data_IF_584552456722
#
_entry.id   IF_584552456722
#
_cell.length_a   1.000
_cell.length_b   1.000
_cell.length_c   1.000
_cell.angle_alpha   90.00
_cell.angle_beta   90.00
_cell.angle_gamma   90.00
#
_symmetry.space_group_name_H-M   'P 1'
#
loop_
_entity.id
_entity.type
_entity.pdbx_description
1 polymer ?
#
# COMPACT_ATOMS: atom_id res chain seq x y z
N UNK A 1 28.00 20.22 4.71
CA UNK A 1 27.52 19.42 5.76
C UNK A 1 25.69 19.34 4.85
N UNK A 2 24.90 20.36 3.79
CA UNK A 2 23.77 20.58 3.43
C UNK A 2 23.43 19.66 2.22
N UNK A 3 25.07 18.80 1.42
CA UNK A 3 24.48 18.28 0.15
C UNK A 3 24.29 17.12 0.33
N UNK A 4 24.53 16.15 1.74
CA UNK A 4 24.60 14.98 1.91
C UNK A 4 23.16 14.61 2.25
N UNK A 5 22.73 15.37 3.23
CA UNK A 5 21.33 15.26 3.87
C UNK A 5 20.01 15.46 2.28
N UNK A 6 20.56 16.50 1.47
CA UNK A 6 19.21 16.19 0.45
C UNK A 6 19.64 14.91 -0.54
N UNK A 7 20.39 14.60 -0.30
CA UNK A 7 20.88 13.33 -1.45
C UNK A 7 20.03 12.11 -0.54
N UNK A 8 20.07 12.14 0.88
CA UNK A 8 19.24 11.12 1.47
C UNK A 8 17.90 11.31 1.63
N UNK A 9 17.66 12.32 1.48
CA UNK A 9 15.68 12.98 1.08
C UNK A 9 15.12 12.09 -0.10
N UNK A 10 16.23 12.83 -1.19
CA UNK A 10 15.79 12.44 -2.24
C UNK A 10 15.55 10.72 -3.60
N UNK A 11 16.96 10.09 -2.47
CA UNK A 11 16.92 8.69 -2.34
C UNK A 11 15.55 8.18 -1.87
N UNK A 12 15.32 8.70 -0.71
CA UNK A 12 14.04 7.79 -0.22
C UNK A 12 12.82 8.30 -1.17
N UNK A 13 12.81 9.26 -2.01
CA UNK A 13 11.49 9.44 -2.82
C UNK A 13 11.44 8.97 -4.12
N UNK A 14 12.81 8.08 -3.87
CA UNK A 14 12.99 7.41 -5.60
C UNK A 14 12.93 6.11 -6.03
N UNK A 15 12.91 5.17 -4.42
CA UNK A 15 12.35 4.03 -4.38
C UNK A 15 11.17 3.81 -5.01
N UNK A 16 10.30 4.39 -5.19
CA UNK A 16 9.05 3.71 -6.27
C UNK A 16 7.94 4.75 -6.34
N UNK A 17 8.56 6.22 -6.53
CA UNK A 17 7.48 7.37 -6.95
C UNK A 17 7.93 7.26 -8.60
N UNK A 18 6.41 7.41 -9.35
CA UNK A 18 6.47 7.87 -11.28
C UNK A 18 7.45 9.20 -10.84
N UNK A 19 7.95 9.50 -11.97
CA UNK A 19 9.19 10.80 -11.63
C UNK A 19 8.46 11.80 -12.36
N UNK A 20 7.69 12.10 -11.48
CA UNK A 20 6.39 13.66 -11.32
C UNK A 20 5.02 13.02 -11.68
N UNK A 21 4.20 13.77 -10.82
CA UNK A 21 2.47 13.87 -10.68
C UNK A 21 2.16 14.58 -11.91
N UNK A 22 1.13 14.00 -13.03
CA UNK A 22 0.32 14.26 -14.33
C UNK A 22 -1.14 14.44 -13.62
N UNK A 23 -1.38 16.11 -13.58
CA UNK A 23 -2.61 16.98 -13.10
C UNK A 23 -3.10 16.95 -14.36
N UNK A 24 -4.59 16.57 -14.61
CA UNK A 24 -5.79 17.29 -15.71
C UNK A 24 -6.52 17.92 -14.98
N UNK A 25 -6.93 19.35 -15.52
CA UNK A 25 -7.54 20.44 -15.28
C UNK A 25 -8.99 19.94 -16.27
N UNK A 26 -10.02 19.49 -15.28
CA UNK A 26 -11.00 19.17 -16.93
C UNK A 26 -12.33 20.06 -15.86
N UNK A 27 -13.16 19.67 -16.85
CA UNK A 27 -14.97 20.91 -16.09
C UNK A 27 -15.36 21.59 -17.62
N UNK A 28 -16.35 21.93 -17.30
CA UNK A 28 -17.34 22.83 -17.99
C UNK A 28 -16.65 23.74 -19.06
N UNK A 29 -17.35 24.41 -20.10
CA UNK A 29 -16.75 25.56 -20.37
C UNK A 29 -17.11 26.56 -19.84
N UNK A 30 -15.83 27.51 -20.11
CA UNK A 30 -15.55 29.13 -19.00
C UNK A 30 -15.99 28.53 -17.50
N UNK A 31 -15.63 27.95 -16.85
CA UNK A 31 -15.16 27.82 -15.39
C UNK A 31 -13.98 28.29 -14.87
N UNK A 32 -13.02 28.32 -15.83
CA UNK A 32 -12.12 28.87 -15.15
C UNK A 32 -10.54 28.10 -15.53
N UNK A 33 -10.42 27.00 -16.04
CA UNK A 33 -9.13 25.94 -16.18
C UNK A 33 -8.62 26.72 -16.42
N UNK A 34 -8.34 27.40 -17.82
CA UNK A 34 -7.15 27.87 -18.02
C UNK A 34 -6.51 29.05 -17.47
N UNK A 35 -7.24 29.77 -16.81
CA UNK A 35 -6.94 31.18 -15.73
C UNK A 35 -6.32 30.13 -14.58
N UNK A 36 -6.96 29.30 -13.80
CA UNK A 36 -6.34 28.80 -12.70
C UNK A 36 -4.57 28.36 -12.80
N UNK A 37 -4.82 27.15 -14.02
CA UNK A 37 -3.19 27.21 -14.59
C UNK A 37 -2.07 28.63 -14.19
N UNK A 38 -2.90 29.13 -15.63
CA UNK A 38 -1.68 30.32 -15.66
C UNK A 38 -1.50 31.00 -14.16
N UNK A 39 -1.89 31.33 -13.66
CA UNK A 39 -1.92 32.11 -12.34
C UNK A 39 -1.22 31.22 -11.27
N UNK A 40 -1.54 29.83 -11.06
CA UNK A 40 -0.88 28.73 -10.37
C UNK A 40 0.91 29.02 -11.13
N UNK A 41 1.13 29.14 -11.76
CA UNK A 41 2.50 29.10 -12.61
C UNK A 41 3.11 30.19 -12.81
N UNK A 42 2.45 31.97 -13.03
CA UNK A 42 2.96 32.60 -12.90
C UNK A 42 2.90 33.87 -11.81
N UNK A 43 1.96 32.81 -10.91
CA UNK A 43 1.31 34.12 -9.94
C UNK A 43 0.87 35.49 -10.50
N UNK A 44 0.22 35.37 -11.24
CA UNK A 44 -0.67 36.57 -11.67
C UNK A 44 -1.88 36.53 -12.36
N UNK A 45 -2.65 37.08 -12.85
CA UNK A 45 -3.82 36.70 -13.44
C UNK A 45 -3.61 37.27 -14.90
N UNK A 46 -4.22 35.62 -15.75
CA UNK A 46 -4.30 36.93 -17.38
C UNK A 46 -4.70 37.57 -17.86
N UNK A 47 -4.58 38.65 -18.20
CA UNK A 47 -5.55 39.55 -18.89
C UNK A 47 -6.53 38.97 -19.85
N UNK A 48 -5.56 38.22 -20.68
CA UNK A 48 -6.32 37.25 -21.73
C UNK A 48 -5.55 35.96 -21.67
N UNK A 49 -6.75 34.99 -21.90
CA UNK A 49 -6.27 33.41 -21.69
C UNK A 49 -6.65 32.95 -22.95
N UNK A 50 -5.94 31.86 -23.61
CA UNK A 50 -5.92 31.01 -24.70
C UNK A 50 -6.89 30.13 -24.18
N UNK A 51 -7.81 29.77 -24.90
CA UNK A 51 -9.27 28.47 -25.28
C UNK A 51 -8.12 27.29 -24.64
N UNK A 52 -6.97 26.52 -24.65
CA UNK A 52 -6.68 25.13 -24.05
C UNK A 52 -4.70 26.13 -24.24
N UNK A 53 -4.12 25.44 -22.58
CA UNK A 53 -2.98 25.42 -22.59
C UNK A 53 -2.06 24.50 -23.08
N UNK A 54 -1.18 24.57 -23.40
CA UNK A 54 0.07 23.52 -23.70
C UNK A 54 0.44 22.91 -21.75
N UNK A 55 0.76 21.52 -21.91
CA UNK A 55 1.18 21.15 -20.76
C UNK A 55 2.35 21.94 -20.26
N UNK A 56 1.83 22.64 -18.95
CA UNK A 56 2.67 23.27 -18.26
C UNK A 56 3.18 22.37 -16.97
N UNK A 57 4.71 23.08 -16.74
CA UNK A 57 5.66 22.18 -15.82
C UNK A 57 5.60 22.71 -14.62
N UNK A 58 5.64 22.62 -13.69
CA UNK A 58 6.14 23.24 -12.26
C UNK A 58 7.29 22.42 -11.61
N UNK A 59 8.59 23.46 -11.54
CA UNK A 59 9.22 22.68 -10.87
C UNK A 59 9.50 21.95 -9.85
N UNK A 60 9.94 21.57 -9.70
CA UNK A 60 10.44 19.91 -8.58
C UNK A 60 10.28 21.10 -7.15
N UNK A 61 10.97 22.35 -7.11
CA UNK A 61 11.38 23.01 -5.68
C UNK A 61 9.39 23.45 -5.18
N UNK A 62 8.84 23.57 -6.27
CA UNK A 62 7.81 24.03 -6.21
C UNK A 62 6.91 23.74 -4.50
N UNK A 63 6.81 22.60 -4.47
CA UNK A 63 6.00 22.11 -3.56
C UNK A 63 7.17 21.08 -2.41
N UNK A 64 6.39 20.96 -1.19
CA UNK A 64 7.75 20.21 0.03
C UNK A 64 8.04 19.00 -0.40
N UNK A 65 6.94 17.97 -1.10
CA UNK A 65 7.43 16.43 -1.29
C UNK A 65 8.67 16.65 -2.41
N UNK A 66 8.88 17.94 -2.95
CA UNK A 66 10.05 18.15 -4.30
C UNK A 66 9.92 17.16 -5.65
N UNK A 67 8.56 16.63 -6.23
CA UNK A 67 8.09 16.22 -6.81
C UNK A 67 7.44 16.80 -8.18
N UNK A 68 8.37 16.94 -9.43
CA UNK A 68 7.37 17.62 -10.71
C UNK A 68 6.34 17.31 -10.71
N UNK A 69 5.32 18.20 -11.22
CA UNK A 69 4.24 18.33 -11.45
C UNK A 69 3.86 18.96 -12.98
N UNK A 70 3.37 18.38 -13.62
CA UNK A 70 2.70 18.20 -14.82
C UNK A 70 1.37 18.83 -15.03
N UNK A 71 0.76 20.12 -15.39
CA UNK A 71 -0.50 20.50 -15.27
C UNK A 71 -1.06 20.15 -17.17
N UNK A 72 -2.60 19.69 -17.08
CA UNK A 72 -2.75 19.48 -18.67
C UNK A 72 -4.50 20.44 -18.30
N UNK A 73 -3.97 21.09 -19.61
CA UNK A 73 -5.64 21.95 -19.50
C UNK A 73 -6.34 20.98 -20.66
N UNK A 74 -7.32 21.00 -20.42
CA UNK A 74 -8.54 20.05 -21.36
C UNK A 74 -9.31 21.60 -22.47
N UNK A 75 -9.81 20.68 -23.57
CA UNK A 75 -10.86 21.55 -24.31
C UNK A 75 -11.78 21.27 -24.00
N UNK A 76 -12.84 22.35 -23.81
CA UNK A 76 -14.38 22.17 -23.82
C UNK A 76 -15.02 22.09 -25.13
N UNK A 77 -14.24 21.87 -25.97
CA UNK A 77 -15.20 21.47 -27.28
C UNK A 77 -15.86 19.97 -27.56
N UNK A 78 -17.13 20.12 -28.47
CA UNK A 78 -17.17 18.72 -28.64
C UNK A 78 -16.33 18.13 -29.25
N UNK A 79 -15.33 18.09 -30.37
CA UNK A 79 -14.94 17.28 -30.92
C UNK A 79 -13.73 17.07 -30.76
N UNK A 80 -13.49 17.73 -29.26
CA UNK A 80 -12.01 17.17 -28.87
C UNK A 80 -12.38 16.56 -27.64
N UNK A 81 -13.66 15.95 -27.62
CA UNK A 81 -14.08 14.83 -26.20
C UNK A 81 -13.46 13.55 -26.28
N UNK A 82 -12.96 13.14 -27.53
CA UNK A 82 -12.19 11.75 -27.22
C UNK A 82 -10.79 12.31 -26.50
N UNK A 83 -10.20 13.43 -27.27
CA UNK A 83 -8.59 13.75 -26.72
C UNK A 83 -8.98 13.96 -25.28
N UNK A 84 -9.61 13.99 -24.91
CA UNK A 84 -9.98 14.70 -22.98
C UNK A 84 -10.01 12.93 -22.13
N UNK A 85 -10.76 12.56 -23.11
CA UNK A 85 -10.74 11.25 -22.23
C UNK A 85 -9.64 10.13 -22.57
N UNK A 86 -8.85 10.43 -23.32
CA UNK A 86 -7.36 9.53 -23.58
C UNK A 86 -6.55 10.70 -22.27
N UNK A 87 -6.53 11.83 -22.28
CA UNK A 87 -5.53 12.36 -21.72
C UNK A 87 -5.94 12.63 -19.48
N UNK A 88 -7.54 12.27 -20.01
CA UNK A 88 -7.91 11.61 -18.27
C UNK A 88 -7.94 10.21 -18.25
N UNK A 89 -7.63 9.73 -18.64
CA UNK A 89 -7.33 8.11 -18.61
C UNK A 89 -5.63 7.95 -18.17
N UNK A 90 -4.86 9.18 -18.87
CA UNK A 90 -3.55 8.83 -18.49
C UNK A 90 -3.22 10.16 -17.07
N UNK A 91 -4.38 10.80 -16.29
CA UNK A 91 -3.96 11.14 -15.31
C UNK A 91 -3.32 10.22 -14.29
N UNK A 92 -2.37 11.40 -12.92
CA UNK A 92 -2.52 10.53 -11.54
C UNK A 92 -3.51 11.55 -10.80
N UNK A 93 -3.56 12.94 -11.10
CA UNK A 93 -5.06 13.01 -10.08
C UNK A 93 -5.74 14.26 -11.25
N UNK A 94 -6.86 14.53 -11.20
CA UNK A 94 -8.02 14.79 -11.99
C UNK A 94 -8.27 16.38 -11.37
N UNK A 95 -8.19 17.52 -11.68
CA UNK A 95 -8.65 19.19 -11.18
C UNK A 95 -10.31 19.01 -11.87
N UNK A 96 -11.15 18.87 -11.51
CA UNK A 96 -12.59 19.28 -11.56
C UNK A 96 -13.15 20.10 -11.43
N UNK A 97 -13.48 21.09 -12.33
CA UNK A 97 -13.26 22.44 -11.99
C UNK A 97 -14.95 23.12 -12.32
N UNK A 98 -15.82 23.55 -11.37
CA UNK A 98 -16.95 24.52 -11.36
C UNK A 98 -16.85 25.73 -11.21
N UNK A 99 -17.61 26.89 -11.77
CA UNK A 99 -17.42 27.96 -11.32
C UNK A 99 -18.53 28.62 -10.24
N UNK A 100 -18.28 29.32 -9.28
CA UNK A 100 -19.16 29.88 -8.22
C UNK A 100 -20.06 31.11 -8.64
N UNK A 101 -20.34 31.39 -9.98
CA UNK A 101 -20.97 32.17 -10.74
C UNK A 101 -22.08 31.35 -11.30
N UNK A 102 -22.07 30.14 -11.43
CA UNK A 102 -22.82 29.45 -12.18
C UNK A 102 -23.36 27.96 -11.65
N UNK A 103 -24.25 28.33 -10.88
CA UNK A 103 -24.65 26.93 -10.05
C UNK A 103 -24.60 25.52 -11.08
N UNK A 104 -25.06 26.02 -12.09
CA UNK A 104 -25.36 24.72 -13.02
C UNK A 104 -24.50 23.79 -13.55
N UNK A 105 -23.30 24.86 -13.31
CA UNK A 105 -21.78 23.61 -13.52
C UNK A 105 -21.45 22.94 -12.60
N UNK A 106 -22.17 23.19 -11.61
CA UNK A 106 -21.97 22.49 -10.05
C UNK A 106 -22.75 21.16 -10.32
N UNK A 107 -24.28 21.42 -10.82
CA UNK A 107 -24.58 19.95 -10.87
C UNK A 107 -24.24 19.22 -11.99
N UNK A 108 -23.73 19.60 -12.67
CA UNK A 108 -22.93 18.84 -13.73
C UNK A 108 -21.64 18.12 -13.25
N UNK A 109 -21.40 18.20 -12.21
CA UNK A 109 -20.13 17.14 -11.34
C UNK A 109 -21.15 16.00 -11.05
N UNK A 110 -21.85 16.18 -10.47
CA UNK A 110 -22.55 14.43 -10.32
C UNK A 110 -23.16 14.00 -11.43
N UNK A 111 -23.77 15.54 -12.50
CA UNK A 111 -24.77 14.45 -13.17
C UNK A 111 -23.92 14.43 -14.22
N UNK A 112 -22.51 14.58 -15.15
CA UNK A 112 -22.10 14.29 -16.23
C UNK A 112 -20.78 14.06 -16.08
N UNK A 113 -20.13 14.74 -15.08
CA UNK A 113 -18.02 14.62 -15.04
C UNK A 113 -17.61 13.27 -14.33
N UNK A 114 -18.27 13.29 -12.86
CA UNK A 114 -17.94 11.88 -12.34
C UNK A 114 -18.41 10.70 -12.84
N UNK A 115 -19.77 10.68 -12.76
CA UNK A 115 -20.22 9.21 -14.05
C UNK A 115 -19.16 9.43 -15.11
N UNK A 116 -18.66 10.11 -15.68
CA UNK A 116 -17.94 10.18 -17.38
C UNK A 116 -16.55 9.28 -16.47
N UNK A 117 -16.39 9.80 -15.78
CA UNK A 117 -14.58 9.24 -15.14
C UNK A 117 -14.64 8.17 -14.37
N UNK A 118 -15.85 7.65 -14.05
CA UNK A 118 -16.05 6.17 -13.60
C UNK A 118 -16.20 5.14 -15.20
N UNK A 119 -17.01 5.74 -16.17
CA UNK A 119 -17.30 4.89 -17.26
C UNK A 119 -15.99 5.14 -17.82
N UNK A 120 -15.64 6.23 -18.20
CA UNK A 120 -13.47 5.83 -18.63
C UNK A 120 -12.42 4.80 -17.73
N UNK A 121 -13.09 4.04 -16.68
CA UNK A 121 -12.36 3.90 -15.60
C UNK A 121 -11.20 4.51 -15.22
N UNK A 122 -11.65 5.55 -14.89
CA UNK A 122 -9.89 6.63 -14.20
C UNK A 122 -10.39 6.30 -12.98
N UNK A 123 -9.49 5.81 -11.95
CA UNK A 123 -9.68 5.29 -10.29
C UNK A 123 -8.46 6.53 -9.84
N UNK A 124 -8.26 7.33 -10.31
CA UNK A 124 -7.11 8.52 -9.85
C UNK A 124 -8.16 9.33 -8.59
N UNK A 125 -7.52 10.24 -7.90
CA UNK A 125 -8.10 11.23 -7.08
C UNK A 125 -8.23 12.64 -7.61
N UNK A 126 -9.72 12.70 -7.36
CA UNK A 126 -10.46 13.61 -7.89
C UNK A 126 -10.67 15.17 -6.72
N UNK A 127 -9.58 16.66 -6.96
CA UNK A 127 -9.92 17.58 -6.44
C UNK A 127 -11.09 18.25 -7.18
N UNK A 128 -12.02 18.64 -6.48
CA UNK A 128 -13.27 19.51 -6.82
C UNK A 128 -12.58 21.10 -6.72
N UNK A 129 -12.75 21.81 -7.69
CA UNK A 129 -12.53 22.98 -7.57
C UNK A 129 -13.71 23.84 -7.74
N UNK A 130 -14.01 24.83 -7.19
CA UNK A 130 -14.95 26.05 -7.46
C UNK A 130 -14.07 27.43 -7.55
N UNK A 131 -13.82 27.45 -8.96
CA UNK A 131 -13.49 28.62 -9.49
C UNK A 131 -14.00 30.33 -9.33
N UNK A 132 -13.59 31.35 -9.79
CA UNK A 132 -14.00 32.34 -9.68
C UNK A 132 -15.13 33.00 -8.94
N UNK A 133 -14.27 32.27 -6.95
CA UNK A 133 -14.81 32.87 -5.98
C UNK A 133 -15.64 34.24 -5.76
N UNK A 134 -14.38 35.06 -6.06
CA UNK A 134 -14.92 36.91 -6.77
C UNK A 134 -16.24 37.07 -7.07
N UNK A 135 -16.77 36.35 -8.04
CA UNK A 135 -17.78 35.91 -8.99
C UNK A 135 -19.70 35.77 -8.31
N UNK A 136 -18.93 35.30 -7.27
CA UNK A 136 -19.71 34.78 -6.33
C UNK A 136 -21.05 35.38 -6.18
N UNK A 137 -22.32 35.57 -6.11
CA UNK A 137 -23.45 36.05 -5.53
C UNK A 137 -23.51 36.00 -3.71
N UNK A 138 -23.34 37.30 -2.97
CA UNK A 138 -23.17 37.27 -2.03
C UNK A 138 -24.32 36.80 -1.07
N UNK A 139 -25.68 37.23 -2.17
CA UNK A 139 -27.01 36.70 -1.48
C UNK A 139 -27.35 35.19 -1.63
N UNK A 140 -26.68 34.44 -2.26
CA UNK A 140 -26.68 32.95 -2.64
C UNK A 140 -25.48 32.39 -1.85
N UNK A 141 -25.17 32.90 -0.40
CA UNK A 141 -24.33 32.16 0.09
C UNK A 141 -24.45 30.77 0.86
N UNK A 142 -24.72 29.55 -0.14
CA UNK A 142 -24.52 28.52 0.48
C UNK A 142 -23.44 27.46 0.67
N UNK A 143 -22.95 27.13 1.90
CA UNK A 143 -22.22 26.39 2.29
C UNK A 143 -21.14 25.59 1.45
N UNK A 144 -20.57 25.28 1.19
CA UNK A 144 -19.78 24.72 0.07
C UNK A 144 -20.02 23.18 0.96
N UNK A 145 -19.61 23.09 2.16
CA UNK A 145 -19.72 21.31 2.78
C UNK A 145 -21.44 21.00 3.09
N UNK A 146 -22.06 21.60 3.06
CA UNK A 146 -23.67 21.79 2.68
C UNK A 146 -23.70 20.93 1.18
N UNK A 147 -23.78 21.54 0.28
CA UNK A 147 -23.60 20.91 -1.27
C UNK A 147 -22.51 19.86 -1.40
N UNK A 148 -21.41 19.74 -0.89
CA UNK A 148 -20.31 18.57 -1.40
C UNK A 148 -20.34 17.67 -0.99
N UNK A 149 -20.96 17.61 0.91
CA UNK A 149 -20.97 16.56 1.39
C UNK A 149 -21.89 15.60 0.78
N UNK A 150 -23.38 15.58 0.33
CA UNK A 150 -24.03 14.35 -0.45
C UNK A 150 -23.05 13.94 -1.60
N UNK A 151 -22.51 14.95 -2.30
CA UNK A 151 -21.33 14.68 -3.51
C UNK A 151 -20.42 13.31 -3.39
N UNK A 152 -19.82 13.77 -2.27
CA UNK A 152 -18.39 12.98 -1.83
C UNK A 152 -18.75 11.85 -1.22
N UNK A 153 -20.11 11.22 -0.79
CA UNK A 153 -20.37 10.59 -0.34
C UNK A 153 -20.84 9.48 -0.90
N UNK A 154 -21.84 10.08 -2.38
CA UNK A 154 -21.25 9.24 -3.58
C UNK A 154 -20.72 9.28 -4.31
N UNK A 155 -19.49 10.12 -4.66
CA UNK A 155 -18.36 9.71 -5.10
C UNK A 155 -17.08 9.99 -4.27
N UNK A 156 -16.76 8.54 -3.81
CA UNK A 156 -15.37 8.52 -3.02
C UNK A 156 -14.07 8.86 -3.58
N UNK A 157 -13.75 8.83 -5.00
CA UNK A 157 -12.75 9.47 -5.65
C UNK A 157 -12.65 10.90 -5.45
N UNK A 158 -13.36 11.57 -4.95
CA UNK A 158 -13.51 13.09 -4.51
C UNK A 158 -12.34 13.09 -3.25
N UNK A 159 -11.27 13.78 -3.27
CA UNK A 159 -10.56 13.85 -1.82
C UNK A 159 -10.55 14.84 -1.21
N UNK A 160 -10.82 15.74 -1.83
CA UNK A 160 -11.49 17.01 -1.04
C UNK A 160 -12.13 18.26 -2.48
N UNK A 161 -12.21 19.35 -1.82
CA UNK A 161 -12.95 20.55 -2.59
C UNK A 161 -13.12 21.99 -2.22
N UNK A 162 -12.27 22.84 -2.87
CA UNK A 162 -11.13 24.06 -2.61
C UNK A 162 -12.28 25.15 -3.57
N UNK A 163 -12.82 26.39 -2.74
CA UNK A 163 -12.83 27.17 -3.90
C UNK A 163 -11.82 28.48 -3.72
N UNK A 164 -11.72 28.82 -5.00
CA UNK A 164 -10.70 29.90 -5.51
C UNK A 164 -11.03 30.81 -5.94
N UNK A 165 -9.94 31.65 -6.59
CA UNK A 165 -10.36 33.14 -6.98
C UNK A 165 -9.16 33.30 -7.96
N UNK A 166 -9.00 33.50 -9.01
CA UNK A 166 -7.39 33.39 -9.91
C UNK A 166 -7.50 34.57 -10.08
N UNK A 167 -8.91 35.15 -10.37
CA UNK A 167 -8.57 37.02 -10.11
C UNK A 167 -7.83 37.93 -9.06
N UNK A 168 -8.84 37.23 -7.69
CA UNK A 168 -7.98 37.70 -6.27
C UNK A 168 -7.03 36.70 -5.98
N UNK A 169 -6.47 35.97 -6.46
CA UNK A 169 -5.44 34.71 -5.93
C UNK A 169 -5.26 34.22 -4.57
N UNK A 170 -7.04 33.41 -4.24
CA UNK A 170 -6.83 32.79 -3.58
C UNK A 170 -7.13 31.48 -3.57
N UNK A 171 -6.12 30.81 -2.78
CA UNK A 171 -6.50 29.52 -2.73
C UNK A 171 -5.82 28.72 -4.24
N UNK A 172 -4.88 29.02 -4.90
CA UNK A 172 -4.71 28.58 -5.85
C UNK A 172 -3.54 27.76 -5.73
N UNK A 173 -2.37 28.13 -5.40
CA UNK A 173 -1.03 26.85 -4.69
C UNK A 173 -2.19 25.84 -3.95
N UNK A 174 -2.99 25.83 -3.17
CA UNK A 174 -3.40 24.84 -2.20
C UNK A 174 -3.95 24.29 -3.13
N UNK A 175 -4.92 24.32 -4.56
CA UNK A 175 -5.45 23.56 -5.52
C UNK A 175 -4.32 22.26 -6.50
N UNK A 176 -3.12 22.53 -6.99
CA UNK A 176 -2.76 21.70 -7.19
C UNK A 176 -1.62 21.09 -6.08
N UNK A 177 -1.65 21.18 -4.66
CA UNK A 177 -0.51 21.18 -3.78
C UNK A 177 -1.57 19.88 -3.13
N UNK A 178 -2.75 19.98 -2.89
CA UNK A 178 -4.08 18.89 -2.74
C UNK A 178 -3.94 17.91 -3.85
N UNK A 179 -4.11 18.32 -5.26
CA UNK A 179 -3.95 17.72 -6.00
C UNK A 179 -2.51 16.21 -5.84
N UNK A 180 -1.30 17.03 -5.66
CA UNK A 180 -0.11 16.26 -5.45
C UNK A 180 -0.38 15.66 -4.51
N UNK A 181 -0.65 15.65 -2.83
CA UNK A 181 -0.76 14.97 -1.83
C UNK A 181 -1.68 13.83 -2.17
N UNK A 182 -2.49 13.88 -2.40
CA UNK A 182 -3.78 12.70 -2.79
C UNK A 182 -2.62 11.61 -3.97
N UNK A 183 -2.01 12.12 -4.52
CA UNK A 183 -1.44 11.04 -5.60
C UNK A 183 0.19 10.40 -4.35
N UNK A 184 0.32 10.97 -3.87
CA UNK A 184 1.53 11.10 -3.20
C UNK A 184 1.61 10.56 -1.86
N UNK A 185 0.10 10.51 -1.52
CA UNK A 185 -0.34 9.86 0.27
C UNK A 185 -1.66 9.56 -0.06
N UNK A 186 -2.18 8.27 -1.03
CA UNK A 186 -3.60 7.75 -1.01
C UNK A 186 -4.02 7.58 0.14
N UNK A 187 -5.63 8.15 0.48
CA UNK A 187 -6.21 7.13 1.36
C UNK A 187 -6.71 6.02 1.19
N UNK A 188 -7.14 5.56 0.05
CA UNK A 188 -7.32 4.18 -0.06
C UNK A 188 -7.36 3.08 0.63
N UNK A 189 -5.98 3.08 0.29
CA UNK A 189 -5.24 1.64 0.75
C UNK A 189 -4.90 1.79 2.34
N UNK A 190 -4.98 3.16 3.23
CA UNK A 190 -4.62 3.07 4.41
C UNK A 190 -6.11 2.57 5.02
N UNK A 191 -7.47 3.20 4.72
CA UNK A 191 -8.72 3.56 5.93
C UNK A 191 -9.68 3.27 4.85
N UNK A 192 -10.34 2.82 5.57
CA UNK A 192 -12.13 2.31 4.77
C UNK A 192 -12.86 3.83 5.33
N UNK A 193 -13.19 4.75 4.93
CA UNK A 193 -14.10 5.36 4.84
C UNK A 193 -15.73 4.93 5.70
N UNK A 194 -16.06 3.79 5.21
CA UNK A 194 -17.60 3.62 5.63
C UNK A 194 -17.57 3.09 7.10
N UNK A 195 -16.59 1.73 7.07
CA UNK A 195 -16.28 1.48 8.62
C UNK A 195 -15.89 2.45 9.54
N UNK A 196 -15.06 3.22 9.33
CA UNK A 196 -14.39 4.19 10.09
C UNK A 196 -13.19 3.84 10.48
N UNK A 197 -12.52 2.47 9.80
CA UNK A 197 -11.56 2.23 10.46
C UNK A 197 -10.17 1.60 9.55
N UNK A 198 -9.49 1.74 9.65
CA UNK A 198 -7.90 0.60 9.22
C UNK A 198 -8.40 -0.14 8.37
N UNK A 199 -7.48 -0.09 7.07
CA UNK A 199 -7.54 -1.63 6.22
C UNK A 199 -6.57 -2.64 7.25
N UNK A 200 -7.17 -3.84 6.91
CA UNK A 200 -6.41 -4.89 7.46
C UNK A 200 -4.98 -4.89 6.77
N UNK A 201 -4.70 -4.47 5.69
CA UNK A 201 -3.07 -4.65 5.51
C UNK A 201 -2.37 -3.56 6.04
N UNK A 202 -3.18 -2.61 6.15
CA UNK A 202 -2.56 -0.86 6.98
C UNK A 202 -2.11 -1.43 8.31
N UNK A 203 -3.34 -2.06 9.25
CA UNK A 203 -3.06 -2.74 10.12
C UNK A 203 -2.09 -3.37 10.39
N UNK A 204 -1.63 -4.77 9.54
CA UNK A 204 -0.58 -5.49 9.95
C UNK A 204 0.95 -5.16 9.64
N UNK A 205 1.03 -3.50 8.52
CA UNK A 205 1.88 -3.22 8.25
C UNK A 205 2.66 -2.05 9.34
N UNK A 206 1.57 -1.36 10.13
CA UNK A 206 1.69 -1.06 10.86
C UNK A 206 2.03 -1.66 12.27
N UNK A 207 1.59 -3.10 12.89
CA UNK A 207 1.98 -3.74 13.19
C UNK A 207 3.34 -4.26 13.59
N UNK A 208 3.52 -4.36 12.39
CA UNK A 208 5.09 -4.96 12.01
C UNK A 208 5.94 -3.75 12.51
N UNK A 209 5.75 -2.65 12.12
CA UNK A 209 6.41 -1.39 12.70
C UNK A 209 6.64 -1.13 13.96
N UNK A 210 5.14 -1.34 14.23
CA UNK A 210 5.29 -1.33 16.35
C UNK A 210 6.41 -2.67 17.10
N UNK A 211 6.56 -3.87 16.14
CA UNK A 211 7.05 -5.08 16.57
C UNK A 211 8.80 -4.21 16.15
N UNK A 212 9.20 -3.88 15.14
CA UNK A 212 10.36 -3.30 15.10
C UNK A 212 10.61 -2.23 15.60
N UNK A 213 10.05 -1.66 16.59
CA UNK A 213 10.29 -0.54 17.28
C UNK A 213 9.92 -0.94 19.28
N UNK A 214 9.49 -1.96 19.43
CA UNK A 214 9.68 -2.20 20.74
C UNK A 214 10.71 -3.54 20.56
N UNK A 215 11.32 -3.07 21.22
CA UNK A 215 13.08 -3.18 21.30
C UNK A 215 13.23 -4.61 22.50
N UNK A 216 12.50 -4.04 23.39
CA UNK A 216 13.10 -5.06 24.60
C UNK A 216 11.40 -5.99 24.44
N UNK A 217 10.97 -5.56 23.61
CA UNK A 217 9.25 -7.15 23.51
C UNK A 217 8.39 -7.38 24.45
N UNK A 218 8.30 -5.89 25.44
CA UNK A 218 7.63 -6.20 26.58
C UNK A 218 5.85 -5.91 26.04
N UNK A 219 5.55 -5.28 24.52
CA UNK A 219 4.56 -5.09 24.49
C UNK A 219 4.11 -3.80 24.21
N UNK A 220 4.74 -3.33 24.56
CA UNK A 220 4.31 -1.62 24.49
C UNK A 220 5.80 -0.59 24.12
N UNK A 221 5.63 0.54 23.58
CA UNK A 221 6.81 1.24 23.30
C UNK A 221 6.72 2.18 24.58
N UNK A 222 7.83 2.15 25.02
CA UNK A 222 8.30 2.92 26.30
C UNK A 222 8.35 4.15 25.98
N UNK A 223 8.96 5.29 26.76
CA UNK A 223 9.32 6.73 26.02
C UNK A 223 10.42 7.42 25.54
N UNK A 224 11.68 6.20 25.63
CA UNK A 224 12.33 5.90 24.54
C UNK A 224 12.44 5.46 23.54
N UNK A 225 12.00 4.18 23.22
CA UNK A 225 11.24 3.64 21.86
C UNK A 225 10.21 4.85 21.15
N UNK A 226 9.83 5.43 21.92
CA UNK A 226 8.39 6.09 21.27
C UNK A 226 9.17 7.36 20.46
N UNK A 227 10.24 8.21 21.51
CA UNK A 227 11.42 9.12 20.81
C UNK A 227 12.21 8.68 19.87
N UNK A 228 12.65 7.30 19.75
CA UNK A 228 13.53 7.16 18.86
C UNK A 228 12.57 6.80 17.54
N UNK A 229 11.74 5.81 17.50
CA UNK A 229 10.72 5.97 16.81
C UNK A 229 9.74 7.09 15.86
N UNK A 230 10.04 8.13 16.44
CA UNK A 230 9.97 9.39 16.07
C UNK A 230 10.91 10.40 15.95
N UNK A 231 12.42 9.83 15.89
CA UNK A 231 13.21 10.58 15.19
C UNK A 231 13.98 9.39 14.13
N UNK A 232 13.70 8.59 13.86
CA UNK A 232 13.91 7.71 13.02
C UNK A 232 12.89 8.17 12.30
N UNK A 233 11.53 8.59 11.61
CA UNK A 233 10.47 8.53 11.50
C UNK A 233 10.72 10.22 10.55
N UNK A 234 11.00 11.15 11.75
CA UNK A 234 10.54 12.93 11.36
C UNK A 234 11.67 13.42 11.85
N UNK A 235 12.74 13.00 11.92
CA UNK A 235 14.56 13.55 11.82
C UNK A 235 14.21 14.75 12.91
N UNK A 236 13.55 14.53 14.02
CA UNK A 236 13.29 15.38 15.28
C UNK A 236 12.98 14.69 16.88
N UNK A 237 13.40 14.79 17.61
CA UNK A 237 13.17 14.49 18.74
C UNK A 237 11.07 14.83 19.30
N UNK A 238 10.63 14.23 20.51
CA UNK A 238 9.75 14.58 20.80
C UNK A 238 10.06 15.14 22.23
N UNK A 239 9.60 15.99 22.57
CA UNK A 239 9.58 16.58 24.28
C UNK A 239 8.88 15.46 25.17
N UNK A 240 9.57 15.62 26.18
CA UNK A 240 8.91 14.65 27.92
C UNK A 240 7.32 15.15 27.79
N UNK A 241 7.07 16.37 27.31
CA UNK A 241 5.68 16.81 27.12
C UNK A 241 4.65 16.47 26.26
N UNK A 242 5.05 16.21 25.36
CA UNK A 242 4.55 15.87 23.80
C UNK A 242 4.47 14.52 23.85
N UNK A 243 4.82 13.60 24.69
CA UNK A 243 4.99 12.26 24.80
C UNK A 243 3.82 12.08 25.97
N UNK A 244 3.74 12.87 26.92
CA UNK A 244 3.10 12.67 27.91
C UNK A 244 1.09 13.50 27.36
N UNK A 245 1.65 14.73 26.46
CA UNK A 245 0.13 14.80 25.92
C UNK A 245 -0.54 13.52 24.91
N UNK A 246 0.19 13.19 23.94
CA UNK A 246 0.26 11.88 23.16
C UNK A 246 -0.54 10.74 23.59
N UNK A 247 0.42 10.43 24.95
CA UNK A 247 -0.46 9.09 25.69
C UNK A 247 -2.05 9.68 26.22
N UNK A 248 -1.85 10.98 26.81
CA UNK A 248 -3.07 11.28 27.85
C UNK A 248 -4.60 11.08 26.29
N UNK A 249 -4.14 11.94 25.21
CA UNK A 249 -5.08 12.01 23.70
C UNK A 249 -5.49 10.35 23.79
N UNK A 250 -4.74 9.55 23.85
CA UNK A 250 -4.91 7.60 23.51
C UNK A 250 -6.05 7.02 24.44
N UNK A 251 -5.46 7.69 26.08
CA UNK A 251 -5.59 7.47 26.91
C UNK A 251 -7.49 7.64 27.25
N UNK A 252 -7.75 9.31 26.62
CA UNK A 252 -9.17 9.37 27.03
C UNK A 252 -10.11 9.52 26.19
N UNK A 253 -9.77 8.27 25.08
CA UNK A 253 -10.14 7.74 23.71
C UNK A 253 -10.58 6.26 23.95
N UNK A 254 -9.43 5.75 24.41
CA UNK A 254 -9.31 4.80 24.87
C UNK A 254 -9.04 4.01 26.59
N UNK A 255 -10.34 4.50 26.83
CA UNK A 255 -9.35 4.03 28.72
C UNK A 255 -9.93 2.79 28.56
N UNK A 256 -8.55 2.48 29.66
CA UNK A 256 -8.47 0.90 30.27
C UNK A 256 -9.40 0.33 31.05
N UNK A 257 -10.38 -0.69 30.39
CA UNK A 257 -11.23 -1.61 31.03
C UNK A 257 -10.73 -2.32 31.59
N UNK A 258 -9.77 -2.69 32.47
CA UNK A 258 -9.28 -3.44 33.49
C UNK A 258 -8.43 -4.94 32.32
N UNK A 259 -8.63 -4.66 31.39
CA UNK A 259 -7.91 -5.86 30.36
C UNK A 259 -6.56 -5.46 29.46
N UNK A 260 -5.83 -6.21 29.21
CA UNK A 260 -4.54 -5.94 28.64
C UNK A 260 -5.04 -5.04 27.39
N UNK A 261 -6.04 -4.75 26.82
CA UNK A 261 -6.36 -3.89 25.44
C UNK A 261 -6.54 -2.29 25.75
N UNK A 262 -5.83 -1.56 27.20
CA UNK A 262 -5.91 -0.48 26.97
C UNK A 262 -4.79 0.33 25.94
N UNK A 263 -4.90 1.39 25.20
CA UNK A 263 -4.13 2.23 24.61
C UNK A 263 -3.04 2.35 25.54
N UNK A 264 -2.87 2.78 26.56
CA UNK A 264 -1.84 2.84 27.09
C UNK A 264 -1.76 2.37 28.28
N UNK A 265 -0.44 1.50 28.85
CA UNK A 265 -0.14 0.83 29.95
C UNK A 265 0.46 1.05 31.19
N UNK A 266 1.35 0.65 31.84
CA UNK A 266 2.46 0.90 32.56
C UNK A 266 3.31 1.07 32.17
N UNK A 267 4.04 0.57 30.86
CA UNK A 267 4.88 -0.06 30.01
C UNK A 267 4.83 1.14 29.07
N UNK A 268 4.13 1.24 28.46
CA UNK A 268 3.81 3.06 27.54
C UNK A 268 2.86 2.58 26.61
N UNK A 269 3.19 2.97 25.55
CA UNK A 269 2.19 2.92 24.51
C UNK A 269 1.62 1.14 23.46
N UNK A 270 0.42 0.99 23.83
CA UNK A 270 0.38 -0.56 22.89
C UNK A 270 0.38 -0.40 21.83
N UNK A 271 0.13 -1.35 20.98
CA UNK A 271 0.14 -1.93 19.82
C UNK A 271 -1.42 -1.16 19.64
N UNK A 272 -2.78 -1.45 20.34
CA UNK A 272 -3.54 -1.12 20.12
C UNK A 272 -3.76 0.81 19.94
N UNK A 273 -3.35 1.52 20.87
CA UNK A 273 -3.03 2.85 21.05
C UNK A 273 -2.34 3.77 20.05
N UNK A 274 -1.08 2.08 19.41
CA UNK A 274 -0.49 2.92 18.32
C UNK A 274 -1.56 2.79 17.25
N UNK A 275 -1.95 1.99 16.52
CA UNK A 275 -2.82 1.65 15.80
C UNK A 275 -4.25 2.49 15.97
N UNK A 276 -4.73 3.37 16.93
CA UNK A 276 -5.39 4.49 17.06
C UNK A 276 -4.78 5.56 17.24
N UNK A 277 -3.63 6.21 17.40
CA UNK A 277 -3.31 7.40 16.85
C UNK A 277 -3.04 7.07 15.02
N UNK A 278 -2.84 6.19 14.57
CA UNK A 278 -2.74 6.31 12.85
C UNK A 278 -3.80 6.23 12.50
N UNK A 279 -5.11 6.05 12.95
CA UNK A 279 -6.63 6.17 12.54
C UNK A 279 -6.64 7.59 13.11
N UNK A 280 -6.51 8.11 13.86
CA UNK A 280 -6.38 9.57 14.08
C UNK A 280 -5.98 10.80 13.68
N UNK A 281 -4.67 10.33 12.91
CA UNK A 281 -4.18 10.96 12.05
C UNK A 281 -4.69 11.16 10.53
N UNK A 282 -5.44 10.06 10.58
CA UNK A 282 -5.86 9.38 9.09
C UNK A 282 -7.38 10.76 8.95
N UNK A 283 -7.89 10.51 10.23
CA UNK A 283 -9.20 10.93 10.28
C UNK A 283 -9.11 12.84 10.35
N UNK A 284 -8.06 12.98 10.76
CA UNK A 284 -7.50 14.60 10.78
C UNK A 284 -7.10 14.55 9.72
N UNK A 285 -7.08 14.58 8.56
CA UNK A 285 -6.39 14.77 7.11
C UNK A 285 -4.76 14.59 7.21
N UNK A 286 -4.56 14.00 8.19
CA UNK A 286 -3.13 14.37 8.51
C UNK A 286 -2.25 12.98 8.14
N UNK A 287 -2.55 11.93 6.26
CA UNK A 287 -2.17 11.06 5.95
C UNK A 287 -0.83 11.01 5.50
N UNK A 288 -0.24 12.37 5.91
CA UNK A 288 1.40 12.29 5.44
C UNK A 288 2.18 11.65 6.55
N UNK A 289 1.57 11.70 7.81
CA UNK A 289 2.04 11.77 8.83
C UNK A 289 2.57 9.86 8.93
N UNK A 290 0.88 9.06 8.49
CA UNK A 290 1.29 7.57 8.38
C UNK A 290 2.21 7.11 7.54
N UNK A 291 1.71 7.59 6.31
CA UNK A 291 2.77 7.44 4.70
C UNK A 291 4.50 7.97 5.28
N UNK A 292 4.62 8.78 5.95
CA UNK A 292 6.13 8.76 6.05
C UNK A 292 6.69 7.45 7.37
N UNK A 293 5.77 7.13 7.74
CA UNK A 293 5.95 6.37 8.71
C UNK A 293 6.83 4.70 8.20
N UNK A 294 5.63 4.37 7.19
CA UNK A 294 5.13 3.01 6.46
C UNK A 294 6.36 3.09 5.36
N UNK A 295 6.71 4.80 4.77
CA UNK A 295 8.30 4.53 3.89
C UNK A 295 9.23 4.53 4.37
N UNK A 296 9.27 5.01 5.82
CA UNK A 296 10.66 4.54 6.55
C UNK A 296 10.89 3.18 6.74
N UNK A 297 10.11 2.46 6.79
CA UNK A 297 10.00 1.07 7.09
C UNK A 297 9.96 0.13 6.03
N UNK A 298 10.39 1.04 4.64
CA UNK A 298 10.32 0.64 3.23
C UNK A 298 9.15 -0.18 2.77
N UNK A 299 7.61 0.71 2.83
CA UNK A 299 6.38 0.20 2.33
C UNK A 299 6.47 1.10 1.25
N UNK A 300 5.74 0.95 -0.24
CA UNK A 300 5.49 1.31 -0.83
C UNK A 300 3.88 1.80 -1.18
N UNK A 301 2.96 2.36 -1.89
CA UNK A 301 1.49 2.61 -1.74
C UNK A 301 0.53 1.78 -2.33
N UNK A 302 1.00 0.82 -1.99
CA UNK A 302 0.22 -0.80 -1.77
C UNK A 302 0.24 -1.38 -0.83
N UNK A 303 0.91 -0.74 0.08
CA UNK A 303 1.22 -1.13 1.67
C UNK A 303 1.93 -2.63 1.08
N UNK A 304 3.02 -3.12 0.12
CA UNK A 304 3.96 -3.87 0.26
C UNK A 304 5.07 -3.42 0.43
N UNK A 305 6.60 -4.28 1.01
CA UNK A 305 8.05 -3.93 1.22
C UNK A 305 8.02 -3.49 -0.54
N UNK A 306 8.64 -2.64 -0.57
CA UNK A 306 9.51 -1.96 -2.11
C UNK A 306 10.63 -3.15 -2.26
N UNK A 307 10.35 -3.16 -3.51
CA UNK A 307 11.32 -4.57 -4.39
C UNK A 307 12.43 -3.72 -4.28
N UNK A 308 12.94 -2.79 -3.95
CA UNK A 308 14.73 -2.32 -3.55
C UNK A 308 15.51 -3.23 -2.46
N UNK A 309 14.00 -3.67 -1.13
CA UNK A 309 14.61 -4.51 -0.48
C UNK A 309 14.52 -5.91 -0.85
N UNK A 310 13.97 -6.33 -1.94
CA UNK A 310 13.54 -7.31 -2.33
C UNK A 310 15.09 -7.96 -3.25
N UNK A 311 15.57 -9.47 -2.73
CA UNK A 311 16.50 -9.32 -3.92
C UNK A 311 16.03 -9.96 -5.36
N UNK A 312 16.92 -9.15 -6.26
CA UNK A 312 16.14 -10.46 -7.60
C UNK A 312 17.48 -11.67 -7.87
N UNK A 313 16.82 -12.94 -7.94
CA UNK A 313 17.01 -14.24 -8.26
C UNK A 313 17.32 -14.69 -9.59
N UNK A 314 18.40 -14.18 -10.47
CA UNK A 314 18.53 -14.64 -11.76
C UNK A 314 19.03 -16.39 -11.60
N UNK A 315 18.30 -17.05 -12.38
CA UNK A 315 18.78 -18.37 -12.25
C UNK A 315 18.86 -18.55 -13.88
N UNK A 316 19.60 -19.80 -14.15
CA UNK A 316 20.09 -21.13 -15.95
C UNK A 316 18.15 -21.79 -15.39
N UNK A 317 17.77 -22.11 -16.38
CA UNK A 317 16.69 -22.55 -16.87
C UNK A 317 16.85 -24.19 -15.95
N UNK A 318 18.28 -24.88 -16.17
CA UNK A 318 18.96 -26.05 -15.29
C UNK A 318 19.42 -26.10 -14.07
N UNK A 319 18.82 -24.81 -13.33
CA UNK A 319 19.15 -24.53 -11.71
C UNK A 319 18.30 -23.96 -10.91
N UNK A 320 18.27 -24.35 -9.69
CA UNK A 320 16.98 -24.25 -8.73
C UNK A 320 17.21 -23.46 -7.62
N UNK A 321 16.18 -22.50 -6.74
CA UNK A 321 16.87 -21.93 -5.43
C UNK A 321 16.22 -23.08 -4.42
N UNK A 322 17.09 -22.56 -3.45
CA UNK A 322 16.76 -23.22 -2.08
C UNK A 322 16.89 -22.39 -0.94
N UNK A 323 16.02 -22.55 0.46
CA UNK A 323 16.73 -22.15 0.86
C UNK A 323 17.67 -21.75 2.36
N UNK A 324 18.53 -21.36 2.27
CA UNK A 324 19.85 -21.73 2.86
C UNK A 324 19.53 -22.07 4.13
N UNK A 325 20.68 -22.63 5.55
CA UNK A 325 20.85 -22.86 6.57
C UNK A 325 19.81 -22.12 7.82
N UNK A 326 20.51 -21.25 7.48
CA UNK A 326 20.13 -19.94 8.17
C UNK A 326 18.35 -19.86 8.43
N UNK A 327 18.11 -19.08 7.61
CA UNK A 327 16.55 -19.31 6.98
C UNK A 327 15.68 -20.19 7.77
N UNK A 328 16.80 -21.55 7.00
CA UNK A 328 15.43 -22.68 8.11
C UNK A 328 15.30 -22.62 9.43
N UNK A 329 16.61 -22.44 9.84
CA UNK A 329 16.98 -22.90 11.76
C UNK A 329 15.77 -21.48 12.05
N UNK A 330 16.03 -20.51 11.35
CA UNK A 330 15.13 -18.95 11.80
C UNK A 330 13.53 -20.18 11.64
N UNK A 331 13.24 -20.17 10.66
CA UNK A 331 11.61 -21.13 10.28
C UNK A 331 11.46 -22.02 11.21
N UNK A 332 12.32 -22.59 11.71
CA UNK A 332 12.23 -23.94 12.75
C UNK A 332 11.92 -23.30 14.23
N UNK A 333 12.37 -21.84 14.72
CA UNK A 333 12.30 -21.10 15.99
C UNK A 333 10.84 -20.44 15.69
N UNK A 334 10.42 -20.16 14.55
CA UNK A 334 8.93 -19.23 14.27
C UNK A 334 7.92 -20.50 14.68
N UNK A 335 8.35 -21.75 14.01
CA UNK A 335 7.36 -22.65 14.20
C UNK A 335 7.26 -23.15 15.65
N UNK A 336 8.31 -23.34 16.80
CA UNK A 336 8.17 -23.47 17.38
C UNK A 336 7.78 -22.54 18.87
N UNK A 337 8.13 -21.39 18.33
CA UNK A 337 7.61 -20.24 19.19
C UNK A 337 6.07 -20.02 18.99
N UNK A 338 5.27 -20.69 17.87
CA UNK A 338 3.69 -20.08 17.55
C UNK A 338 2.96 -21.73 17.94
N UNK A 339 4.01 -22.73 17.56
CA UNK A 339 3.69 -24.18 18.40
C UNK A 339 3.21 -24.16 20.09
N UNK A 340 2.66 -23.55 20.58
CA UNK A 340 2.84 -23.08 22.03
C UNK A 340 2.28 -24.13 23.21
N UNK A 341 1.41 -25.04 22.58
CA UNK A 341 1.23 -26.25 23.13
C UNK A 341 2.07 -27.36 22.60
N UNK A 342 3.11 -27.68 21.79
CA UNK A 342 4.23 -28.77 21.76
C UNK A 342 3.85 -29.83 21.02
N UNK A 343 2.29 -29.38 20.24
CA UNK A 343 1.56 -30.36 19.65
C UNK A 343 2.24 -30.96 18.17
N UNK A 344 3.23 -30.32 17.64
CA UNK A 344 3.82 -30.09 16.34
C UNK A 344 2.80 -29.93 15.61
N UNK A 345 1.69 -29.45 15.40
CA UNK A 345 0.59 -29.10 14.56
C UNK A 345 0.21 -27.52 14.99
N UNK A 346 0.22 -26.58 13.81
CA UNK A 346 0.53 -24.99 13.90
C UNK A 346 -1.25 -25.19 13.18
N UNK A 347 -1.72 -25.06 13.78
CA UNK A 347 -3.40 -24.91 13.77
C UNK A 347 -3.49 -23.34 12.89
N UNK A 348 -4.75 -23.21 12.18
CA UNK A 348 -5.20 -22.24 10.55
C UNK A 348 -4.74 -20.78 11.80
N UNK A 349 -5.83 -20.66 13.10
CA UNK A 349 -5.04 -19.53 13.69
C UNK A 349 -3.60 -18.80 14.34
N UNK A 350 -2.95 -20.24 14.67
CA UNK A 350 -1.24 -19.75 14.65
C UNK A 350 -0.78 -19.45 13.27
N UNK A 351 -0.94 -19.54 12.45
CA UNK A 351 -0.31 -19.30 10.99
C UNK A 351 -0.71 -18.15 10.62
N UNK A 352 -2.44 -18.06 10.68
CA UNK A 352 -2.73 -16.49 10.61
C UNK A 352 -1.62 -15.48 11.17
N UNK A 353 -1.41 -16.14 12.75
CA UNK A 353 -0.31 -15.50 13.81
C UNK A 353 0.95 -15.22 13.24
N UNK A 354 1.17 -16.26 12.47
CA UNK A 354 2.77 -15.61 12.29
C UNK A 354 2.85 -15.08 10.88
N UNK A 355 1.74 -14.85 9.99
CA UNK A 355 1.83 -13.97 8.95
C UNK A 355 1.10 -13.18 9.23
N UNK A 356 0.85 -12.10 10.85
CA UNK A 356 -0.05 -11.34 11.30
C UNK A 356 0.67 -9.88 10.65
N UNK A 357 1.99 -9.93 10.21
CA UNK A 357 2.73 -9.09 9.93
C UNK A 357 2.83 -8.83 8.44
N UNK A 358 2.28 -10.20 7.49
CA UNK A 358 2.22 -9.53 6.29
C UNK A 358 1.16 -9.50 5.35
N UNK A 359 1.15 -8.76 4.29
CA UNK A 359 -0.04 -8.14 4.38
C UNK A 359 -1.76 -9.49 3.53
N UNK A 360 -0.82 -10.40 2.96
CA UNK A 360 -1.84 -11.61 2.78
C UNK A 360 -0.81 -12.90 3.13
N UNK A 361 -1.74 -13.68 3.72
CA UNK A 361 -1.20 -15.58 4.17
C UNK A 361 -0.51 -15.83 2.80
N UNK A 362 1.04 -16.49 2.26
CA UNK A 362 1.25 -16.89 1.59
C UNK A 362 0.58 -17.86 0.29
N UNK A 363 -0.07 -18.83 1.24
CA UNK A 363 -0.38 -20.31 1.11
C UNK A 363 -1.87 -20.33 0.72
N UNK A 364 -2.84 -19.64 0.83
CA UNK A 364 -4.66 -19.53 1.03
C UNK A 364 -4.88 -19.53 -0.62
N UNK A 365 -4.02 -19.22 -1.47
CA UNK A 365 -4.02 -19.24 -2.65
C UNK A 365 -3.24 -20.73 -3.70
N UNK A 366 -3.61 -21.38 -4.80
CA UNK A 366 -2.61 -22.05 -5.80
C UNK A 366 -1.06 -21.23 -5.74
N UNK A 367 -0.74 -22.27 -6.02
CA UNK A 367 0.00 -23.99 -5.90
C UNK A 367 0.20 -24.04 -4.39
N UNK A 368 0.11 -23.28 -3.38
CA UNK A 368 0.32 -23.21 -2.04
C UNK A 368 -0.62 -24.10 -1.37
N UNK A 369 -1.99 -23.45 -1.80
CA UNK A 369 -3.26 -24.11 -0.88
C UNK A 369 -3.64 -25.59 -0.80
N UNK A 370 -3.82 -26.37 0.33
CA UNK A 370 -3.34 -27.35 0.09
C UNK A 370 -2.42 -28.44 -0.62
N UNK A 371 -1.02 -27.97 -0.46
CA UNK A 371 0.01 -28.39 -1.07
C UNK A 371 0.72 -29.31 0.16
N UNK A 372 0.79 -28.90 1.13
CA UNK A 372 1.34 -29.96 2.11
C UNK A 372 0.53 -30.68 3.07
N UNK A 373 0.57 -32.01 3.38
CA UNK A 373 -0.20 -32.82 4.70
C UNK A 373 -0.36 -32.00 5.90
N UNK A 374 -1.68 -32.13 6.09
CA UNK A 374 -2.43 -31.63 7.04
C UNK A 374 -2.42 -32.60 8.35
N UNK A 375 -2.16 -32.05 9.50
CA UNK A 375 -2.32 -33.30 10.45
C UNK A 375 -3.60 -33.95 11.01
N UNK A 376 -3.87 -34.68 12.05
CA UNK A 376 -5.19 -35.41 11.93
C UNK A 376 -5.81 -34.14 12.61
N UNK A 377 -5.48 -32.88 13.32
CA UNK A 377 -6.03 -31.38 13.87
C UNK A 377 -6.74 -30.39 12.51
N UNK A 378 -5.64 -30.58 11.64
CA UNK A 378 -6.11 -29.46 10.43
C UNK A 378 -4.93 -28.77 10.05
N UNK A 379 -4.15 -28.86 11.03
CA UNK A 379 -2.64 -27.83 11.09
C UNK A 379 -1.87 -28.56 10.19
N UNK A 380 -0.29 -27.92 10.36
CA UNK A 380 0.31 -28.41 10.04
C UNK A 380 1.52 -28.37 10.95
N UNK A 381 1.98 -29.80 10.39
CA UNK A 381 3.32 -30.42 11.33
C UNK A 381 4.68 -29.42 11.06
N UNK A 382 5.23 -29.10 11.81
CA UNK A 382 7.21 -28.46 11.26
C UNK A 382 7.20 -28.96 10.12
N UNK A 383 7.40 -30.25 9.39
CA UNK A 383 7.69 -30.91 8.54
C UNK A 383 7.09 -30.47 7.13
N UNK A 384 5.88 -30.27 7.46
CA UNK A 384 4.54 -29.89 6.22
C UNK A 384 4.76 -28.26 6.06
N UNK A 385 4.95 -27.35 7.04
CA UNK A 385 5.19 -25.83 7.03
C UNK A 385 6.56 -25.62 6.68
N UNK A 386 7.86 -26.47 6.59
CA UNK A 386 8.99 -25.97 6.06
C UNK A 386 9.20 -26.66 4.42
N UNK A 387 8.05 -27.46 4.01
CA UNK A 387 7.58 -28.25 2.53
C UNK A 387 7.11 -27.01 2.09
N UNK A 388 6.26 -26.24 2.29
CA UNK A 388 5.38 -24.81 2.41
C UNK A 388 6.84 -23.85 1.61
N UNK A 389 7.43 -23.76 2.79
CA UNK A 389 8.68 -22.69 2.55
C UNK A 389 9.32 -23.02 1.18
N UNK A 390 9.63 -24.47 1.17
CA UNK A 390 10.75 -24.94 -0.13
C UNK A 390 10.04 -24.90 -1.33
N UNK A 391 8.77 -25.28 -1.14
CA UNK A 391 7.66 -25.00 -2.51
C UNK A 391 7.86 -23.59 -2.66
N UNK A 392 7.42 -22.55 -2.12
CA UNK A 392 7.61 -21.05 -2.24
C UNK A 392 8.72 -20.38 -2.76
N UNK A 393 10.13 -21.12 -2.17
CA UNK A 393 11.39 -20.40 -2.56
C UNK A 393 11.65 -21.54 -3.86
N UNK A 394 11.03 -22.71 -4.48
CA UNK A 394 11.42 -23.30 -5.91
C UNK A 394 11.03 -22.15 -6.70
N UNK A 395 9.52 -22.21 -6.72
CA UNK A 395 8.71 -21.65 -7.39
C UNK A 395 8.45 -19.99 -7.58
N UNK A 396 8.59 -19.15 -6.73
CA UNK A 396 9.25 -17.58 -6.40
C UNK A 396 9.49 -17.45 -5.08
N UNK A 397 11.11 -17.48 -5.57
CA UNK A 397 12.34 -17.48 -4.49
C UNK A 397 12.08 -15.89 -4.19
N UNK A 398 11.77 -14.97 -4.69
CA UNK A 398 12.03 -13.45 -4.15
C UNK A 398 10.54 -13.29 -3.01
N UNK A 399 9.33 -13.76 -3.62
CA UNK A 399 8.02 -13.99 -2.65
C UNK A 399 8.68 -15.10 -0.94
N UNK A 400 9.20 -15.51 -1.13
CA UNK A 400 10.33 -16.31 -0.41
C UNK A 400 10.86 -15.62 0.52
N UNK A 401 11.77 -14.51 -0.09
CA UNK A 401 12.35 -13.44 0.72
C UNK A 401 11.57 -12.75 1.58
N UNK A 402 10.69 -12.14 0.73
CA UNK A 402 9.98 -10.87 1.13
C UNK A 402 9.09 -11.00 2.01
N UNK A 403 8.38 -12.33 2.38
CA UNK A 403 7.71 -13.35 3.80
C UNK A 403 8.59 -13.49 4.54
N UNK A 404 9.93 -13.82 4.51
CA UNK A 404 10.95 -13.91 5.66
C UNK A 404 11.15 -12.94 6.29
N UNK A 405 10.97 -11.75 5.72
CA UNK A 405 11.00 -10.45 6.09
C UNK A 405 10.37 -10.02 6.41
N UNK A 406 8.70 -10.26 6.27
CA UNK A 406 7.46 -10.12 7.20
C UNK A 406 7.17 -10.36 8.01
N UNK A 407 7.85 -12.07 8.49
CA UNK A 407 7.54 -12.19 9.57
C UNK A 407 8.87 -12.09 10.64
N UNK A 408 9.85 -11.12 10.26
CA UNK A 408 11.35 -10.62 10.95
C UNK A 408 12.01 -11.56 11.14
N UNK A 409 12.84 -12.43 9.77
CA UNK A 409 13.94 -12.47 9.54
C UNK A 409 15.03 -11.08 9.59
N UNK A 410 16.04 -11.36 10.20
CA UNK A 410 17.36 -10.34 10.33
C UNK A 410 18.06 -10.49 10.14
N UNK A 411 18.76 -11.81 9.10
CA UNK A 411 19.99 -12.12 8.67
C UNK A 411 19.56 -11.02 6.70
N UNK A 412 20.64 -11.37 5.93
CA UNK A 412 21.12 -10.85 4.71
C UNK A 412 20.10 -11.22 4.04
N UNK A 413 19.29 -10.56 3.34
CA UNK A 413 17.92 -10.75 2.36
C UNK A 413 18.67 -11.51 1.17
N UNK A 414 19.99 -11.22 0.69
CA UNK A 414 20.51 -11.55 -0.34
C UNK A 414 21.45 -13.60 -0.05
N UNK A 415 21.46 -13.76 0.77
CA UNK A 415 21.77 -15.09 1.65
C UNK A 415 20.93 -15.91 1.71
N UNK A 416 19.39 -15.37 2.10
CA UNK A 416 18.58 -16.80 2.23
C UNK A 416 17.97 -17.58 1.44
N UNK A 417 18.49 -17.32 0.26
CA UNK A 417 18.39 -18.09 -0.74
C UNK A 417 19.43 -18.60 -1.50
N UNK A 418 20.07 -20.10 -1.35
CA UNK A 418 21.35 -20.54 -2.34
C UNK A 418 20.63 -20.91 -3.72
N UNK A 419 21.32 -20.61 -4.91
CA UNK A 419 21.02 -21.24 -5.98
C UNK A 419 21.53 -22.17 -6.38
N UNK A 420 21.34 -23.56 -6.87
CA UNK A 420 21.75 -25.00 -6.61
C UNK A 420 22.50 -24.94 -8.42
N UNK A 421 24.27 -25.43 -7.86
CA UNK A 421 24.60 -25.92 -9.59
C UNK A 421 23.52 -26.36 -10.50
N UNK A 422 24.13 -26.08 -11.99
CA UNK A 422 23.57 -27.01 -13.10
C UNK A 422 23.07 -28.20 -12.88
N UNK A 423 22.23 -28.41 -13.40
CA UNK A 423 21.74 -30.25 -13.45
C UNK A 423 22.73 -31.11 -14.09
N UNK A 424 23.29 -30.59 -15.06
CA UNK A 424 24.24 -30.89 -16.18
C UNK A 424 25.32 -31.27 -15.54
N UNK A 425 25.58 -30.77 -14.22
CA UNK A 425 27.21 -31.38 -13.80
C UNK A 425 26.65 -31.97 -12.59
N UNK A 426 25.43 -32.02 -12.11
CA UNK A 426 24.87 -33.23 -11.01
C UNK A 426 24.84 -34.79 -11.96
N UNK A 427 24.30 -34.41 -12.70
CA UNK A 427 24.38 -35.63 -13.70
C UNK A 427 25.52 -36.49 -14.40
N UNK A 428 26.67 -35.02 -14.13
CA UNK A 428 27.65 -35.66 -15.06
C UNK A 428 28.34 -36.37 -13.68
N UNK A 429 28.70 -35.75 -12.36
CA UNK A 429 29.09 -36.23 -11.34
C UNK A 429 28.54 -37.44 -10.65
N UNK A 430 27.36 -37.91 -11.52
CA UNK A 430 26.19 -39.08 -10.54
C UNK A 430 26.04 -38.38 -8.95
N UNK A 431 26.03 -37.46 -8.53
CA UNK A 431 26.08 -36.76 -7.47
C UNK A 431 25.44 -35.67 -7.42
N UNK A 432 24.56 -34.90 -6.36
CA UNK A 432 23.55 -33.59 -6.04
C UNK A 432 23.81 -33.74 -4.95
N UNK A 433 23.67 -32.22 -4.74
CA UNK A 433 23.53 -31.19 -3.27
C UNK A 433 22.48 -30.64 -3.63
N UNK A 434 21.17 -30.71 -3.78
CA UNK A 434 19.94 -30.59 -3.79
C UNK A 434 19.26 -31.22 -2.88
N UNK A 435 18.54 -30.47 -2.48
CA UNK A 435 17.56 -30.90 -1.38
C UNK A 435 16.17 -31.32 -1.61
N UNK A 436 15.88 -30.51 -2.97
CA UNK A 436 14.59 -30.08 -3.09
C UNK A 436 14.22 -30.62 -4.41
N UNK A 437 13.26 -31.51 -5.27
CA UNK A 437 13.13 -32.19 -6.45
C UNK A 437 11.63 -31.98 -6.97
N UNK A 438 11.67 -31.47 -7.82
CA UNK A 438 10.63 -31.24 -8.49
C UNK A 438 10.20 -32.32 -9.81
N UNK A 439 9.26 -33.32 -9.54
CA UNK A 439 8.28 -33.97 -10.38
C UNK A 439 7.31 -33.50 -11.07
N UNK A 440 7.27 -33.16 -12.37
CA UNK A 440 6.08 -33.32 -13.26
C UNK A 440 5.65 -34.41 -13.51
N UNK A 441 4.13 -34.90 -13.18
CA UNK A 441 2.97 -35.55 -12.95
C UNK A 441 2.28 -35.58 -14.56
N UNK A 442 2.59 -36.66 -15.75
CA UNK A 442 1.97 -36.16 -16.73
C UNK A 442 0.78 -37.78 -16.89
N UNK A 443 -0.30 -37.71 -17.87
CA UNK A 443 -1.51 -38.78 -17.98
C UNK A 443 -2.34 -38.50 -18.22
N UNK A 444 -3.51 -38.70 -18.97
CA UNK A 444 -4.60 -38.74 -19.76
C UNK A 444 -5.63 -38.26 -18.38
N UNK A 445 -6.91 -37.35 -18.98
CA UNK A 445 -8.13 -37.43 -18.43
C UNK A 445 -8.16 -39.11 -17.03
N UNK A 446 -8.57 -39.01 -15.70
CA UNK A 446 -9.28 -40.15 -15.26
C UNK A 446 -7.67 -40.92 -14.95
N UNK A 447 -6.53 -40.98 -15.83
CA UNK A 447 -5.05 -41.83 -15.01
C UNK A 447 -4.79 -42.02 -13.73
N UNK A 448 -5.57 -41.38 -12.48
CA UNK A 448 -5.20 -40.99 -11.12
C UNK A 448 -4.40 -40.11 -11.30
N UNK A 449 -3.75 -39.35 -11.60
CA UNK A 449 -2.66 -38.24 -11.19
C UNK A 449 -3.06 -37.30 -9.72
N UNK A 450 -4.39 -37.25 -9.97
CA UNK A 450 -4.48 -36.36 -8.73
C UNK A 450 -4.82 -37.13 -7.34
N UNK A 451 -4.93 -38.53 -7.64
CA UNK A 451 -5.25 -39.62 -6.47
C UNK A 451 -3.44 -40.24 -6.16
N UNK A 452 -2.82 -40.25 -7.15
CA UNK A 452 -1.14 -40.52 -6.60
C UNK A 452 -1.09 -39.14 -5.65
N UNK A 453 -0.99 -37.46 -5.94
CA UNK A 453 -0.57 -37.21 -5.37
C UNK A 453 -1.09 -36.77 -3.89
N UNK A 454 -2.63 -37.01 -3.80
CA UNK A 454 -3.26 -36.94 -2.81
C UNK A 454 -2.52 -38.10 -2.06
N UNK A 455 -2.30 -39.06 -2.26
CA UNK A 455 -1.65 -40.14 -1.88
C UNK A 455 -0.60 -40.03 -1.16
N UNK A 456 0.26 -39.45 -2.12
CA UNK A 456 1.83 -39.03 -1.01
C UNK A 456 1.53 -38.00 0.18
N UNK A 457 0.35 -37.05 -0.01
CA UNK A 457 0.46 -36.40 1.45
C UNK A 457 -0.48 -36.64 2.26
N UNK A 458 -1.06 -37.88 2.47
CA UNK A 458 -1.52 -38.67 2.90
C UNK A 458 -3.33 -38.56 3.20
N UNK A 459 -3.70 -38.09 2.26
CA UNK A 459 -5.05 -37.56 1.56
C UNK A 459 -5.81 -38.43 1.54
N UNK A 460 -6.67 -39.47 2.09
CA UNK A 460 -7.30 -40.42 1.79
C UNK A 460 -8.60 -40.23 0.85
N UNK A 461 -9.25 -41.00 -0.37
CA UNK A 461 -10.33 -40.19 -1.12
C UNK A 461 -11.37 -39.86 -0.07
N UNK A 462 -11.88 -38.96 0.00
CA UNK A 462 -13.33 -38.83 0.27
C UNK A 462 -13.90 -38.22 -0.84
N UNK A 463 -15.51 -38.87 -0.44
CA UNK A 463 -16.13 -38.92 -2.00
C UNK A 463 -17.08 -37.77 -2.42
N UNK A 464 -16.00 -36.65 -2.76
CA UNK A 464 -16.75 -35.61 -3.08
C UNK A 464 -16.05 -35.05 -4.36
N UNK A 465 -16.54 -34.76 -5.18
CA UNK A 465 -16.15 -34.56 -6.58
C UNK A 465 -15.46 -32.77 -7.11
N UNK A 466 -14.09 -33.02 -6.43
CA UNK A 466 -13.74 -31.33 -6.66
C UNK A 466 -12.43 -31.66 -8.11
N UNK A 467 -13.55 -30.93 -9.25
CA UNK A 467 -12.78 -31.00 -10.79
C UNK A 467 -11.60 -29.88 -10.39
N UNK A 468 -10.46 -30.10 -10.31
CA UNK A 468 -9.59 -28.55 -10.62
C UNK A 468 -9.25 -28.95 -12.06
N UNK A 469 -9.69 -28.14 -12.67
CA UNK A 469 -9.06 -28.17 -14.46
C UNK A 469 -7.85 -28.08 -14.23
N UNK A 470 -7.10 -28.95 -15.92
CA UNK A 470 -5.80 -29.14 -15.48
C UNK A 470 -4.82 -27.99 -15.50
N UNK A 471 -4.58 -28.10 -14.49
CA UNK A 471 -2.86 -27.93 -14.60
C UNK A 471 -2.16 -28.79 -14.01
N UNK A 472 -0.80 -28.98 -14.37
CA UNK A 472 0.11 -29.82 -14.09
C UNK A 472 0.83 -29.42 -12.28
N UNK A 473 0.16 -30.75 -11.84
CA UNK A 473 0.76 -30.76 -10.50
C UNK A 473 1.79 -31.33 -10.38
N UNK A 474 2.85 -30.46 -9.47
CA UNK A 474 3.81 -30.76 -9.09
C UNK A 474 4.62 -31.33 -7.58
N UNK A 475 4.87 -32.46 -7.95
CA UNK A 475 5.00 -33.01 -6.06
C UNK A 475 6.60 -32.74 -5.51
N UNK A 476 6.50 -32.44 -4.97
CA UNK A 476 7.90 -32.14 -4.01
C UNK A 476 8.19 -33.46 -3.19
N UNK A 477 9.51 -33.75 -3.68
CA UNK A 477 10.34 -34.74 -2.77
C UNK A 477 11.82 -34.51 -2.12
#
# INVERSE_FOLDING_TARGET
MSKASSKAAAAALAAGGKTGVRIVVAGDRGTGKSSLIITAAVDNFPGTCPPVLPPTRLAEDFYPDRVPVTIIDTSSKLEDTGKVAEELKRADAVVLTYACDRPETLDRLSTFWLPKLRQLEVKVPVIVVGCKLDLRDENQQVSLEQVMSPIMQQFREIETCIECSSFKRIQIPEVFYYAQKAVLHPTAPLFDQESQTLKPRCVRALKRIFILCDHDRDGALSDAELNDFQVKCFNAPLQPSEIVGVKRVVEEKLPGGGTTDGGVNERGLTLTGFLFLHALFIEKGRLETTWTVLRKFGYNNDIRLDDELIPSFKRAPDESVELSSEPLDFLRGIYELFDGDYDNNLRPAELDDIFSTAPDSPWDEPPYKDAAERTSLGGLSVNAFLSEWALMTLLHPSRAVEYLIYIGYLGDPSTAVRVTRKRRLDRKKQQSERNVFQCFVFGPKKAGKTSLLNSFIGRRKNSAMFVMTSHTVQLFL
#
